data_IF_709062479962
#
_entry.id   IF_709062479962
#
_cell.length_a   1.000
_cell.length_b   1.000
_cell.length_c   1.000
_cell.angle_alpha   90.00
_cell.angle_beta   90.00
_cell.angle_gamma   90.00
#
_symmetry.space_group_name_H-M   'P 1'
#
loop_
_entity.id
_entity.type
_entity.pdbx_description
1 polymer ?
#
# COMPACT_ATOMS: atom_id res chain seq x y z
N UNK A 1 -6.36 15.83 8.21
CA UNK A 1 -5.20 15.36 8.99
C UNK A 1 -5.33 14.34 9.82
N UNK A 2 -5.17 12.68 9.85
CA UNK A 2 -5.57 11.69 10.69
C UNK A 2 -5.13 11.26 12.11
N UNK A 3 -5.93 10.07 12.66
CA UNK A 3 -5.61 9.73 14.07
C UNK A 3 -3.95 9.86 14.18
N UNK A 4 -3.52 8.89 13.13
CA UNK A 4 -1.51 8.00 13.09
C UNK A 4 -0.82 9.27 13.34
N UNK A 5 -1.47 10.96 12.82
CA UNK A 5 0.20 11.62 12.78
C UNK A 5 -0.20 12.68 13.84
N UNK A 6 -1.15 12.30 14.93
CA UNK A 6 -1.84 13.16 16.29
C UNK A 6 -1.26 12.07 17.28
N UNK A 7 -0.60 10.71 17.16
CA UNK A 7 -0.20 9.65 18.05
C UNK A 7 0.86 10.46 18.78
N UNK A 8 1.30 10.20 20.17
CA UNK A 8 2.40 10.56 20.68
C UNK A 8 3.58 9.84 20.10
N UNK A 9 4.74 10.82 19.99
CA UNK A 9 6.26 10.94 19.02
C UNK A 9 6.10 10.59 17.35
N UNK A 10 4.72 10.54 17.08
CA UNK A 10 4.35 10.70 15.69
C UNK A 10 5.35 11.50 14.51
N UNK A 11 5.86 12.91 15.31
CA UNK A 11 6.43 13.52 14.52
C UNK A 11 7.91 13.37 14.47
N UNK A 12 8.39 12.29 15.07
CA UNK A 12 9.66 11.22 15.29
C UNK A 12 10.25 10.18 14.69
N UNK A 13 9.04 9.07 14.67
CA UNK A 13 8.99 8.18 14.61
C UNK A 13 7.94 7.44 13.14
N UNK A 14 7.34 8.63 12.61
CA UNK A 14 6.09 8.07 11.59
C UNK A 14 6.42 9.16 10.57
N UNK A 15 7.20 7.95 9.00
CA UNK A 15 6.99 9.34 8.05
C UNK A 15 6.04 8.54 7.79
N UNK A 16 5.15 9.41 6.47
CA UNK A 16 4.63 9.32 5.74
C UNK A 16 5.30 9.65 4.23
N UNK A 17 4.79 8.45 3.55
CA UNK A 17 5.34 8.62 2.19
C UNK A 17 4.19 8.48 1.30
N UNK A 18 3.91 8.92 0.02
CA UNK A 18 2.72 8.96 -1.19
C UNK A 18 3.50 7.29 -1.71
N UNK A 19 2.76 6.52 -2.21
CA UNK A 19 3.34 5.43 -2.79
C UNK A 19 2.04 4.81 -3.87
N UNK A 20 2.44 4.55 -4.80
CA UNK A 20 1.23 3.84 -5.59
C UNK A 20 1.63 2.24 -5.84
N UNK A 21 0.57 1.48 -5.79
CA UNK A 21 0.15 0.08 -6.17
C UNK A 21 0.96 0.02 -7.34
N UNK A 22 0.72 0.34 -8.18
CA UNK A 22 1.14 0.22 -10.18
C UNK A 22 2.29 0.61 -10.14
N UNK A 23 3.18 1.38 -8.89
CA UNK A 23 4.63 1.68 -9.08
C UNK A 23 5.27 0.71 -7.95
N UNK A 24 5.38 -0.76 -8.09
CA UNK A 24 6.13 -1.26 -6.77
C UNK A 24 7.42 -0.89 -6.65
N UNK A 25 8.01 -0.02 -7.03
CA UNK A 25 9.33 0.25 -7.21
C UNK A 25 9.48 1.26 -5.81
N UNK A 26 8.68 1.30 -5.75
CA UNK A 26 8.16 2.58 -4.60
C UNK A 26 8.08 2.03 -3.26
N UNK A 27 8.25 0.83 -2.79
CA UNK A 27 8.44 -0.12 -1.37
C UNK A 27 9.44 -0.46 -1.04
N UNK A 28 10.75 0.41 -1.13
CA UNK A 28 12.12 -0.44 -0.87
C UNK A 28 12.75 0.68 0.48
N UNK A 29 13.52 0.35 0.76
CA UNK A 29 14.29 0.50 2.45
C UNK A 29 13.83 0.20 3.33
N UNK A 30 13.00 -0.96 4.08
CA UNK A 30 12.65 -1.36 5.28
C UNK A 30 13.84 -2.95 5.00
N UNK A 31 13.78 -2.95 6.25
CA UNK A 31 14.03 -4.99 6.80
C UNK A 31 13.08 -5.39 7.22
N UNK A 32 11.80 -5.37 7.16
CA UNK A 32 10.67 -6.31 7.35
C UNK A 32 9.32 -5.19 6.96
N UNK A 33 8.17 -5.04 6.38
CA UNK A 33 6.94 -4.66 5.35
C UNK A 33 6.04 -5.46 5.97
N UNK A 34 5.06 -4.84 6.42
CA UNK A 34 3.45 -5.10 6.42
C UNK A 34 2.65 -4.78 5.10
N UNK A 35 2.21 -5.63 4.58
CA UNK A 35 1.57 -5.03 3.84
C UNK A 35 0.08 -5.14 3.72
N UNK A 36 -0.35 -3.85 4.06
CA UNK A 36 -2.13 -3.54 4.36
C UNK A 36 -2.97 -3.13 3.22
N UNK A 37 -2.40 -2.92 2.34
CA UNK A 37 -3.04 -2.29 0.85
C UNK A 37 -3.73 -3.06 -0.09
N UNK A 38 -5.34 -3.04 0.16
CA UNK A 38 -6.14 -3.79 -0.65
C UNK A 38 -6.64 -3.09 -1.46
N UNK A 39 -6.88 -3.24 -2.57
CA UNK A 39 -7.52 -2.10 -3.87
C UNK A 39 -9.15 -2.31 -3.16
N UNK A 40 -9.72 -1.43 -2.50
CA UNK A 40 -10.96 -1.43 -2.60
C UNK A 40 -11.80 -0.83 -3.76
N UNK A 41 -12.36 -1.82 -4.69
CA UNK A 41 -12.89 -1.54 -5.87
C UNK A 41 -13.98 -0.50 -5.88
N UNK A 42 -13.51 0.30 -7.27
CA UNK A 42 -14.77 1.16 -7.79
C UNK A 42 -16.04 0.58 -7.97
N UNK A 43 -16.88 -0.43 -8.25
CA UNK A 43 -17.54 -1.29 -8.21
C UNK A 43 -17.80 -2.91 -7.86
N UNK A 44 -19.09 -3.49 -7.83
CA UNK A 44 -19.57 -4.63 -8.19
C UNK A 44 -19.36 -5.35 -8.69
N UNK A 45 -18.92 -5.49 -10.56
CA UNK A 45 -18.91 -6.06 -11.34
C UNK A 45 -17.45 -7.33 -11.49
N UNK A 46 -17.93 -8.04 -12.64
CA UNK A 46 -16.80 -9.03 -12.64
C UNK A 46 -15.36 -8.64 -12.78
N UNK A 47 -15.04 -7.65 -13.91
CA UNK A 47 -14.06 -6.85 -14.44
C UNK A 47 -13.62 -6.01 -13.56
N UNK A 48 -14.00 -5.55 -12.56
CA UNK A 48 -13.99 -5.05 -10.82
C UNK A 48 -12.94 -5.85 -10.32
N UNK A 49 -13.28 -7.37 -10.21
CA UNK A 49 -12.94 -8.09 -8.83
C UNK A 49 -11.34 -8.34 -9.89
N UNK A 50 -11.59 -8.74 -11.16
CA UNK A 50 -10.22 -8.96 -12.34
C UNK A 50 -9.36 -8.39 -12.08
N UNK A 51 -9.51 -6.93 -12.13
CA UNK A 51 -8.15 -5.51 -12.20
C UNK A 51 -8.28 -5.30 -10.47
N UNK A 52 -8.62 -5.44 -9.50
CA UNK A 52 -8.43 -5.54 -8.24
C UNK A 52 -7.75 -7.02 -7.25
N UNK A 53 -7.71 -7.77 -8.25
CA UNK A 53 -7.10 -8.93 -7.81
C UNK A 53 -5.57 -8.86 -8.66
N UNK A 54 -5.85 -8.72 -9.83
CA UNK A 54 -4.20 -7.95 -10.50
C UNK A 54 -3.77 -7.24 -9.67
N UNK A 55 -4.13 -6.36 -9.14
CA UNK A 55 -3.77 -4.99 -8.47
C UNK A 55 -2.63 -5.31 -7.02
N UNK A 56 -3.81 -6.28 -6.76
CA UNK A 56 -3.37 -6.73 -5.05
C UNK A 56 -1.94 -7.57 -5.52
N UNK A 57 -1.88 -8.49 -6.33
CA UNK A 57 -0.95 -9.69 -6.52
C UNK A 57 -0.06 -9.17 -7.15
N UNK A 58 0.17 -7.85 -7.83
CA UNK A 58 1.14 -7.13 -8.88
C UNK A 58 1.96 -6.46 -7.51
N UNK A 59 1.21 -5.45 -7.06
CA UNK A 59 1.72 -4.84 -5.70
C UNK A 59 2.24 -5.34 -4.72
N UNK A 60 1.71 -6.86 -3.96
CA UNK A 60 2.74 -7.36 -3.65
C UNK A 60 4.01 -8.18 -3.64
N UNK A 61 3.73 -8.28 -4.99
CA UNK A 61 4.76 -9.31 -5.53
C UNK A 61 5.94 -8.21 -5.63
N UNK A 62 5.36 -6.84 -6.18
CA UNK A 62 6.35 -5.37 -6.08
C UNK A 62 7.34 -5.45 -4.80
N UNK A 63 6.56 -5.62 -3.67
CA UNK A 63 6.70 -4.87 -2.37
C UNK A 63 7.85 -5.97 -1.95
N UNK A 64 7.58 -7.34 -2.13
CA UNK A 64 8.41 -8.46 -1.79
C UNK A 64 10.04 -8.48 -2.77
N UNK A 65 9.43 -8.10 -3.95
CA UNK A 65 11.13 -7.33 -4.62
C UNK A 65 12.00 -6.31 -4.11
N UNK A 66 11.08 -5.34 -3.67
CA UNK A 66 11.64 -4.54 -2.78
C UNK A 66 13.12 -4.46 -2.13
#
# INVERSE_FOLDING_TARGET
MGFLSNLEEASKKLRIFNADLNKPESFKGCMGVFHWAQPMGKGCTEEDEEVDTKLAVEGLLGALKG
#
